data_IF_767140002005
#
_entry.id   IF_767140002005
#
_cell.length_a   1.000
_cell.length_b   1.000
_cell.length_c   1.000
_cell.angle_alpha   90.00
_cell.angle_beta   90.00
_cell.angle_gamma   90.00
#
_symmetry.space_group_name_H-M   'P 1'
#
loop_
_entity.id
_entity.type
_entity.pdbx_description
1 polymer ?
#
# COMPACT_ATOMS: atom_id res chain seq x y z
N UNK A 1 2.17 2.48 -6.47
CA UNK A 1 2.91 3.80 -6.44
C UNK A 1 4.40 4.43 -6.28
N UNK A 2 4.22 5.57 -7.29
CA UNK A 2 6.18 5.91 -7.09
C UNK A 2 6.54 5.84 -5.42
N UNK A 3 5.62 6.52 -4.41
CA UNK A 3 5.66 6.37 -3.43
C UNK A 3 6.52 5.17 -2.37
N UNK A 4 6.00 4.08 -2.89
CA UNK A 4 6.33 3.01 -2.56
C UNK A 4 7.76 2.46 -3.05
N UNK A 5 8.36 3.07 -4.54
CA UNK A 5 9.64 2.54 -4.98
C UNK A 5 10.69 3.99 -3.73
N UNK A 6 10.35 4.60 -4.34
CA UNK A 6 11.07 5.73 -3.62
C UNK A 6 11.45 5.63 -1.74
N UNK A 7 10.49 4.81 -1.16
CA UNK A 7 10.90 4.50 0.17
C UNK A 7 11.74 3.35 0.17
N UNK A 8 11.55 2.52 -0.99
CA UNK A 8 12.76 1.16 -1.01
C UNK A 8 13.91 1.80 -1.16
N UNK A 9 14.40 2.83 -1.98
CA UNK A 9 15.27 3.38 -2.80
C UNK A 9 16.17 3.87 -1.47
N UNK A 10 15.03 4.95 -0.49
CA UNK A 10 15.50 5.47 1.00
C UNK A 10 15.65 4.79 1.79
N UNK A 11 15.64 3.33 2.21
CA UNK A 11 15.63 2.74 3.12
C UNK A 11 14.92 3.22 4.26
N UNK A 12 13.54 3.60 3.90
CA UNK A 12 12.57 3.53 4.69
C UNK A 12 11.68 2.47 4.95
N UNK A 13 11.03 2.03 5.91
CA UNK A 13 9.94 1.26 6.26
C UNK A 13 8.65 2.64 6.24
N UNK A 14 7.84 2.04 4.98
CA UNK A 14 6.73 2.32 4.79
C UNK A 14 5.63 1.43 5.11
N UNK A 15 4.63 1.65 6.42
CA UNK A 15 3.51 1.66 6.73
C UNK A 15 2.64 2.46 6.28
N UNK A 16 2.19 1.57 4.92
CA UNK A 16 0.88 1.93 4.08
C UNK A 16 -0.48 1.00 4.27
N UNK A 17 -1.43 1.84 4.97
CA UNK A 17 -2.69 1.00 5.40
C UNK A 17 -3.56 0.95 3.82
N UNK A 18 -3.45 -0.02 3.63
CA UNK A 18 -4.38 0.21 2.32
C UNK A 18 -5.86 0.42 2.21
N UNK A 19 -6.27 1.27 1.72
CA UNK A 19 -7.69 1.77 1.88
C UNK A 19 -8.68 0.37 0.85
N UNK A 20 -8.48 0.04 0.34
CA UNK A 20 -9.19 -0.97 -0.34
C UNK A 20 -9.32 -2.63 0.04
N UNK A 21 -9.89 -2.65 1.86
CA UNK A 21 -10.54 -3.91 1.86
C UNK A 21 -12.13 -3.90 2.00
N UNK A 22 -12.87 -3.79 1.13
CA UNK A 22 -14.18 -3.88 0.93
C UNK A 22 -14.31 -4.76 -0.67
N UNK A 23 -13.96 -6.23 -0.71
CA UNK A 23 -14.12 -7.09 -1.68
C UNK A 23 -15.45 -7.84 -1.09
N UNK A 24 -16.85 -6.59 -1.59
CA UNK A 24 -18.24 -7.17 -1.36
C UNK A 24 -18.22 -8.38 -2.35
N UNK A 25 -17.86 -10.01 -1.95
CA UNK A 25 -18.38 -10.86 -2.81
C UNK A 25 -19.88 -10.82 -2.26
N UNK A 26 -21.10 -10.58 -3.06
CA UNK A 26 -22.49 -11.10 -3.23
C UNK A 26 -22.37 -12.40 -3.66
N UNK A 27 -22.60 -13.17 -2.55
CA UNK A 27 -23.24 -14.44 -2.64
C UNK A 27 -24.63 -14.19 -3.08
#
# INVERSE_FOLDING_TARGET
>A
TATKYMAKVAGREIIVRDANRFHHFKD
#
